data_IF_658299629285
#
_entry.id   IF_658299629285
#
_cell.length_a   1.000
_cell.length_b   1.000
_cell.length_c   1.000
_cell.angle_alpha   90.00
_cell.angle_beta   90.00
_cell.angle_gamma   90.00
#
_symmetry.space_group_name_H-M   'P 1'
#
loop_
_entity.id
_entity.type
_entity.pdbx_description
1 polymer ?
#
# COMPACT_ATOMS: atom_id res chain seq x y z
N UNK A 1 -39.23 13.86 -6.59
CA UNK A 1 -39.08 13.40 -5.27
C UNK A 1 -39.40 12.21 -4.86
N UNK A 2 -38.64 11.53 -3.81
CA UNK A 2 -38.43 9.94 -3.08
C UNK A 2 -37.81 9.20 -3.83
N UNK A 3 -36.67 8.92 -3.56
CA UNK A 3 -36.07 7.54 -2.85
C UNK A 3 -35.29 6.78 -4.58
N UNK A 4 -34.00 7.31 -4.94
CA UNK A 4 -32.98 7.18 -3.92
C UNK A 4 -32.62 6.29 -2.57
N UNK A 5 -34.13 5.17 -2.91
CA UNK A 5 -33.54 3.81 -1.60
C UNK A 5 -33.55 2.72 -2.23
N UNK A 6 -32.63 2.31 -3.14
CA UNK A 6 -32.11 0.58 -3.43
C UNK A 6 -30.94 0.92 -4.11
N UNK A 7 -29.74 1.42 -3.10
CA UNK A 7 -28.56 1.25 -3.26
C UNK A 7 -28.36 0.35 -1.90
N UNK A 8 -28.59 -0.60 -2.93
CA UNK A 8 -28.55 -2.40 -2.35
C UNK A 8 -27.45 -2.64 -1.69
N UNK A 9 -27.29 -2.22 -0.29
CA UNK A 9 -26.27 -3.13 0.72
C UNK A 9 -26.53 -4.39 0.33
N UNK A 10 -25.41 -5.14 -0.56
CA UNK A 10 -25.00 -6.31 -0.52
C UNK A 10 -23.32 -6.32 -0.08
N UNK A 11 -22.94 -6.01 0.63
CA UNK A 11 -22.09 -6.72 1.20
C UNK A 11 -22.69 -7.59 2.87
N UNK A 12 -22.84 -8.42 2.70
CA UNK A 12 -23.24 -9.47 3.60
C UNK A 12 -21.57 -10.18 3.40
N UNK A 13 -20.47 -9.82 4.07
CA UNK A 13 -19.64 -10.68 4.14
C UNK A 13 -19.55 -11.11 5.67
N UNK A 14 -20.61 -12.11 6.00
CA UNK A 14 -20.39 -12.74 7.34
C UNK A 14 -19.35 -13.82 6.59
N UNK A 15 -18.23 -13.27 7.36
CA UNK A 15 -16.96 -14.31 7.11
C UNK A 15 -16.88 -14.89 8.85
N UNK A 16 -17.27 -15.84 9.31
CA UNK A 16 -17.26 -16.77 10.65
C UNK A 16 -15.99 -16.63 10.48
N UNK A 17 -15.16 -16.03 11.34
CA UNK A 17 -13.09 -16.25 12.05
C UNK A 17 -12.39 -16.31 10.84
N UNK A 18 -12.53 -15.62 9.55
CA UNK A 18 -10.99 -16.28 8.53
C UNK A 18 -9.81 -15.42 8.82
N UNK A 19 -9.76 -14.43 9.60
CA UNK A 19 -8.63 -13.38 9.62
C UNK A 19 -8.76 -12.93 11.55
N UNK A 20 -7.96 -13.02 12.32
CA UNK A 20 -7.49 -12.01 13.62
C UNK A 20 -7.22 -10.67 12.69
N UNK A 21 -8.34 -9.61 13.27
CA UNK A 21 -8.14 -8.09 12.32
C UNK A 21 -7.17 -7.07 13.01
N UNK A 22 -6.24 -7.71 13.39
CA UNK A 22 -5.34 -7.09 14.82
C UNK A 22 -3.49 -7.64 13.86
N UNK A 23 -3.53 -8.42 13.01
CA UNK A 23 -2.38 -8.81 12.56
C UNK A 23 -1.65 -7.53 12.02
N UNK A 24 -1.53 -6.63 11.33
CA UNK A 24 -1.13 -5.41 10.86
C UNK A 24 -0.92 -4.50 11.57
N UNK A 25 -0.21 -4.54 12.41
CA UNK A 25 0.47 -3.51 13.47
C UNK A 25 0.64 -2.63 13.02
N UNK A 26 0.72 -1.21 13.78
CA UNK A 26 1.51 -0.05 13.02
C UNK A 26 3.19 -0.24 12.83
N UNK A 27 2.87 -1.04 13.87
CA UNK A 27 5.31 -1.05 13.50
C UNK A 27 5.20 -1.93 12.22
N UNK A 28 4.05 -3.25 11.98
CA UNK A 28 4.29 -3.81 10.70
C UNK A 28 4.09 -3.24 9.16
N UNK A 29 3.16 -2.20 9.80
CA UNK A 29 2.80 -1.08 8.33
C UNK A 29 4.22 0.00 8.52
N UNK A 30 4.85 0.21 9.42
CA UNK A 30 5.90 0.77 9.25
C UNK A 30 7.23 0.29 8.39
N UNK A 31 7.81 -1.10 9.10
CA UNK A 31 8.34 -1.93 8.35
C UNK A 31 8.22 -2.22 7.11
N UNK A 32 7.01 -2.28 6.18
CA UNK A 32 6.49 -2.60 5.13
C UNK A 32 6.88 -1.21 4.06
N UNK A 33 6.05 -0.48 5.14
CA UNK A 33 6.62 1.08 3.74
C UNK A 33 7.73 1.46 4.07
N UNK A 34 8.88 1.46 4.64
CA UNK A 34 10.32 1.31 4.95
C UNK A 34 10.76 0.24 3.64
N UNK A 35 10.37 -0.62 3.94
CA UNK A 35 11.18 -1.85 3.20
C UNK A 35 10.57 -1.56 1.44
N UNK A 36 9.38 -0.93 1.05
CA UNK A 36 9.00 -0.44 0.02
C UNK A 36 9.94 1.00 -0.52
N UNK A 37 10.33 2.09 0.15
CA UNK A 37 10.83 2.96 0.02
C UNK A 37 12.15 2.60 -0.28
N UNK A 38 12.50 1.88 0.08
CA UNK A 38 13.92 1.10 -0.05
C UNK A 38 13.76 0.97 -1.29
N UNK A 39 13.17 -0.38 -2.00
CA UNK A 39 13.11 -0.82 -2.93
C UNK A 39 13.01 0.15 -4.38
N UNK A 40 11.98 1.14 -4.04
CA UNK A 40 11.64 2.60 -4.55
C UNK A 40 13.00 3.04 -4.61
N UNK A 41 13.89 3.39 -3.51
CA UNK A 41 14.96 4.26 -3.92
C UNK A 41 16.33 3.72 -4.82
N UNK A 42 16.29 2.36 -4.60
CA UNK A 42 16.54 1.42 -5.66
C UNK A 42 16.29 1.49 -6.83
N UNK A 43 15.53 1.28 -7.29
CA UNK A 43 14.62 1.53 -8.54
C UNK A 43 14.93 3.12 -9.04
N UNK A 44 14.74 3.83 -8.47
CA UNK A 44 14.49 5.24 -8.67
C UNK A 44 16.21 5.79 -9.21
N UNK A 45 17.21 5.04 -8.41
CA UNK A 45 18.61 5.21 -8.75
C UNK A 45 19.02 4.45 -10.24
N UNK A 46 18.46 3.77 -10.95
CA UNK A 46 18.37 2.58 -11.60
C UNK A 46 19.79 1.69 -11.22
N UNK A 47 19.74 1.22 -10.13
CA UNK A 47 20.36 0.33 -9.55
C UNK A 47 19.64 -1.39 -9.46
N UNK A 48 19.09 -1.40 -9.88
CA UNK A 48 18.00 -2.63 -9.72
C UNK A 48 17.75 -3.38 -10.58
N UNK A 49 18.51 -4.85 -10.68
CA UNK A 49 18.30 -5.23 -11.90
C UNK A 49 17.04 -6.05 -11.99
N UNK A 50 16.14 -6.54 -13.19
CA UNK A 50 15.08 -6.94 -13.36
C UNK A 50 15.10 -7.98 -14.37
N UNK A 51 14.25 -8.62 -14.25
CA UNK A 51 14.16 -9.99 -14.70
C UNK A 51 15.08 -9.74 -16.88
N UNK A 52 15.85 -10.62 -16.80
CA UNK A 52 16.44 -10.92 -17.72
C UNK A 52 17.99 -9.98 -18.01
N UNK A 53 18.16 -9.43 -16.45
CA UNK A 53 19.69 -9.00 -16.12
C UNK A 53 19.76 -7.69 -16.74
N UNK A 54 19.00 -7.14 -17.52
CA UNK A 54 19.20 -5.29 -17.37
C UNK A 54 18.69 -4.73 -15.98
N UNK A 55 19.54 -3.43 -16.17
CA UNK A 55 19.40 -2.60 -14.91
C UNK A 55 17.88 -1.67 -15.47
N UNK A 56 17.06 -1.56 -14.45
CA UNK A 56 16.08 -0.91 -14.48
C UNK A 56 16.32 0.67 -14.49
N UNK A 57 16.14 1.49 -15.47
CA UNK A 57 16.35 2.90 -15.90
C UNK A 57 15.54 3.68 -14.77
N UNK A 58 16.78 4.94 -14.49
CA UNK A 58 16.12 5.76 -13.63
C UNK A 58 14.56 6.55 -13.38
N UNK A 59 14.38 6.54 -12.32
CA UNK A 59 13.22 7.04 -12.39
C UNK A 59 13.13 8.58 -12.19
N UNK A 60 12.51 9.67 -12.86
CA UNK A 60 12.40 10.64 -12.69
C UNK A 60 11.42 11.37 -11.60
N UNK A 61 10.65 10.85 -11.03
CA UNK A 61 10.18 11.36 -10.42
C UNK A 61 9.28 9.83 -9.08
N UNK A 62 10.03 10.12 -8.27
CA UNK A 62 9.83 8.20 -7.43
C UNK A 62 9.35 8.75 -6.07
N UNK A 63 8.44 9.19 -5.81
CA UNK A 63 7.77 9.87 -4.10
C UNK A 63 7.79 8.48 -3.59
N UNK A 64 8.50 8.87 -1.93
CA UNK A 64 8.48 7.81 -0.45
C UNK A 64 6.61 8.12 -0.41
N UNK A 65 6.66 6.61 -0.23
CA UNK A 65 5.00 6.25 0.99
C UNK A 65 5.29 6.63 2.15
N UNK A 66 4.24 7.10 2.50
CA UNK A 66 4.24 7.50 4.26
C UNK A 66 2.85 6.92 4.68
N UNK A 67 3.57 6.18 5.87
CA UNK A 67 2.58 5.76 6.73
C UNK A 67 0.99 6.36 6.79
N UNK A 68 -0.06 5.61 7.02
CA UNK A 68 -1.20 6.03 7.48
C UNK A 68 -1.40 7.47 8.42
N UNK A 69 -0.07 7.19 9.81
CA UNK A 69 -0.02 8.04 10.82
C UNK A 69 0.30 9.23 10.45
N UNK A 70 1.20 9.06 9.65
CA UNK A 70 2.45 10.57 9.37
C UNK A 70 1.42 11.64 8.55
N UNK A 71 0.54 10.73 7.38
CA UNK A 71 -0.61 11.63 7.04
C UNK A 71 -1.78 12.35 7.72
N UNK A 72 -1.76 11.99 8.94
CA UNK A 72 -3.12 12.82 10.22
C UNK A 72 -2.48 13.99 10.91
N UNK A 73 -1.12 14.30 10.52
CA UNK A 73 -0.20 15.91 11.51
C UNK A 73 -0.27 16.37 10.63
N UNK A 74 -1.40 17.24 9.69
CA UNK A 74 -0.91 18.57 8.95
C UNK A 74 -2.39 19.42 8.86
#
# INVERSE_FOLDING_TARGET
>A
MFKFLILCFIFEVSTAAVCPGSAFTDAIQTSVVTMHNNFRSQLAKGLSTIKGGATASAAKNMYQFVSFFEAKFE
#
